data_IF_427566684243
#
_entry.id   IF_427566684243
#
_cell.length_a   1.000
_cell.length_b   1.000
_cell.length_c   1.000
_cell.angle_alpha   90.00
_cell.angle_beta   90.00
_cell.angle_gamma   90.00
#
_symmetry.space_group_name_H-M   'P 1'
#
loop_
_entity.id
_entity.type
_entity.pdbx_description
1 polymer ?
#
# COMPACT_ATOMS: atom_id res chain seq x y z
N UNK A 1 29.73 -5.25 -13.19
CA UNK A 1 29.12 -4.32 -12.96
C UNK A 1 29.57 -4.89 -11.37
N UNK A 2 29.24 -3.60 -10.41
CA UNK A 2 29.82 -3.77 -9.01
C UNK A 2 28.85 -4.35 -8.54
N UNK A 3 28.35 -5.03 -7.32
CA UNK A 3 26.94 -5.48 -6.70
C UNK A 3 26.54 -4.16 -6.06
N UNK A 4 25.03 -3.82 -6.25
CA UNK A 4 24.58 -2.74 -5.59
C UNK A 4 24.14 -2.89 -4.31
N UNK A 5 24.76 -2.68 -3.24
CA UNK A 5 24.55 -2.81 -1.93
C UNK A 5 22.91 -3.07 -1.73
N UNK A 6 22.34 -3.70 -0.78
CA UNK A 6 21.04 -4.26 -0.99
C UNK A 6 19.90 -2.75 -0.15
N UNK A 7 20.49 -1.71 0.96
CA UNK A 7 20.10 -0.94 1.23
C UNK A 7 19.80 0.05 0.06
N UNK A 8 20.89 0.55 -0.83
CA UNK A 8 20.66 1.29 -1.95
C UNK A 8 19.68 0.42 -2.96
N UNK A 9 19.61 -0.60 -3.63
CA UNK A 9 18.35 -1.15 -4.16
C UNK A 9 17.09 -1.34 -3.44
N UNK A 10 16.79 -1.64 -2.19
CA UNK A 10 15.43 -0.79 -1.48
C UNK A 10 14.67 0.38 -1.51
N UNK A 11 16.12 1.60 -1.16
CA UNK A 11 16.07 2.63 -1.30
C UNK A 11 15.21 3.40 -2.72
N UNK A 12 16.13 2.84 -3.81
CA UNK A 12 15.48 3.00 -5.35
C UNK A 12 14.30 2.64 -5.44
N UNK A 13 13.87 1.51 -5.11
CA UNK A 13 12.31 0.35 -5.26
C UNK A 13 11.56 1.55 -4.49
N UNK A 14 11.77 1.73 -3.29
CA UNK A 14 10.41 2.22 -2.52
C UNK A 14 10.75 3.78 -3.23
N UNK A 15 11.65 4.39 -3.42
CA UNK A 15 11.27 5.94 -3.92
C UNK A 15 10.79 5.78 -5.36
N UNK A 16 11.47 4.90 -6.34
CA UNK A 16 10.09 4.62 -7.59
C UNK A 16 8.82 4.24 -7.14
N UNK A 17 8.43 3.72 -6.41
CA UNK A 17 7.13 3.31 -5.76
C UNK A 17 6.78 5.12 -4.97
N UNK A 18 7.18 5.61 -4.58
CA UNK A 18 6.62 7.22 -3.83
C UNK A 18 6.71 7.56 -4.82
N UNK A 19 7.10 7.73 -5.88
CA UNK A 19 7.28 8.76 -7.22
C UNK A 19 5.92 8.65 -8.12
N UNK A 20 6.11 7.21 -8.23
CA UNK A 20 5.00 6.83 -9.25
C UNK A 20 3.44 7.12 -8.50
N UNK A 21 3.31 6.67 -7.07
CA UNK A 21 1.99 7.04 -6.04
C UNK A 21 1.66 8.12 -6.16
N UNK A 22 2.99 9.32 -5.96
CA UNK A 22 2.68 10.65 -6.00
C UNK A 22 1.93 11.14 -7.14
N UNK A 23 2.65 10.94 -8.53
CA UNK A 23 2.46 11.06 -10.27
C UNK A 23 0.44 11.17 -10.18
N UNK A 24 0.48 9.59 -9.87
CA UNK A 24 -0.78 9.21 -10.09
C UNK A 24 -2.33 9.73 -8.93
N UNK A 25 -1.38 9.87 -7.68
CA UNK A 25 -2.68 10.57 -6.96
C UNK A 25 -2.45 12.47 -7.50
N UNK A 26 -1.14 12.50 -7.72
CA UNK A 26 -1.45 14.01 -8.27
C UNK A 26 -2.66 14.51 -9.89
N UNK A 27 -2.24 13.82 -10.71
CA UNK A 27 -3.05 13.42 -11.90
C UNK A 27 -4.54 13.24 -11.08
N UNK A 28 -4.96 12.29 -10.61
CA UNK A 28 -6.50 11.80 -10.06
C UNK A 28 -7.18 13.19 -8.97
N UNK A 29 -6.24 13.98 -8.77
CA UNK A 29 -6.43 15.39 -7.65
C UNK A 29 -6.99 16.02 -8.62
N UNK A 30 -5.81 16.60 -9.24
CA UNK A 30 -6.23 17.21 -10.40
C UNK A 30 -7.26 17.33 -11.53
N UNK A 31 -7.62 15.89 -11.86
CA UNK A 31 -8.80 15.59 -12.86
C UNK A 31 -9.98 15.69 -11.94
N UNK A 32 -9.94 15.25 -10.75
CA UNK A 32 -10.96 15.35 -9.73
C UNK A 32 -11.91 16.41 -9.51
N UNK A 33 -10.47 17.70 -9.31
CA UNK A 33 -10.79 18.90 -8.93
C UNK A 33 -11.25 20.19 -9.99
N UNK A 34 -10.53 20.01 -11.29
CA UNK A 34 -10.89 20.30 -12.76
C UNK A 34 -12.39 19.77 -13.10
N UNK A 35 -12.82 18.75 -13.44
CA UNK A 35 -13.99 17.59 -13.83
C UNK A 35 -14.48 17.13 -12.65
N UNK A 36 -14.83 16.70 -11.66
CA UNK A 36 -15.05 16.26 -10.77
C UNK A 36 -16.36 17.14 -9.64
N UNK A 37 -15.54 18.31 -9.71
CA UNK A 37 -16.29 19.06 -8.71
C UNK A 37 -15.73 19.08 -7.19
N UNK A 38 -14.56 17.97 -7.02
CA UNK A 38 -14.14 18.15 -5.65
C UNK A 38 -13.34 19.31 -5.26
N UNK A 39 -13.79 19.90 -4.28
CA UNK A 39 -13.22 20.84 -3.36
C UNK A 39 -12.37 20.18 -2.22
N UNK A 40 -10.57 20.64 -2.60
CA UNK A 40 -9.62 20.22 -2.06
C UNK A 40 -9.08 21.16 -0.73
N UNK A 41 -8.97 21.10 0.52
CA UNK A 41 -8.02 22.11 1.38
C UNK A 41 -6.38 21.62 1.15
N UNK A 42 -5.60 22.76 1.11
CA UNK A 42 -4.59 21.71 1.04
C UNK A 42 -3.91 21.07 2.32
N UNK A 43 -4.29 21.11 3.67
CA UNK A 43 -3.74 19.99 4.49
C UNK A 43 -4.53 19.10 3.59
N UNK A 44 -6.14 18.55 3.52
CA UNK A 44 -6.38 17.49 3.07
C UNK A 44 -5.22 16.91 2.02
N UNK A 45 -4.99 17.76 0.93
CA UNK A 45 -3.88 17.28 -0.11
C UNK A 45 -2.76 16.44 0.46
N UNK A 46 -1.94 17.25 1.06
CA UNK A 46 -0.71 17.52 1.83
C UNK A 46 -0.99 15.78 3.33
N UNK A 47 -1.78 15.23 3.48
CA UNK A 47 -2.47 14.13 4.34
C UNK A 47 -2.51 13.18 3.51
N UNK A 48 -3.10 13.35 1.96
CA UNK A 48 -3.55 12.69 0.99
C UNK A 48 -2.14 11.93 0.39
N UNK A 49 -1.28 13.16 0.26
CA UNK A 49 -0.10 12.84 -0.49
C UNK A 49 0.92 12.25 0.58
N UNK A 50 0.72 12.38 1.97
CA UNK A 50 1.56 12.03 2.67
C UNK A 50 1.24 10.05 3.03
N UNK A 51 -0.44 9.97 2.81
CA UNK A 51 -0.77 8.78 3.47
C UNK A 51 -0.49 7.71 1.74
N UNK A 52 -0.25 8.69 0.60
CA UNK A 52 0.37 7.25 -0.62
C UNK A 52 1.88 7.34 -0.20
N UNK A 53 2.68 8.25 0.19
CA UNK A 53 4.37 7.70 0.58
C UNK A 53 3.86 6.77 1.85
N UNK A 54 3.49 6.55 2.10
CA UNK A 54 3.49 5.38 3.63
C UNK A 54 2.87 4.28 3.00
N UNK A 55 1.46 4.87 2.30
CA UNK A 55 1.22 2.84 1.33
C UNK A 55 2.29 2.38 0.23
N UNK A 56 2.67 3.51 -0.17
CA UNK A 56 3.44 3.05 -1.28
C UNK A 56 4.90 2.65 -0.48
N UNK A 57 5.25 3.01 0.19
CA UNK A 57 6.25 1.80 1.23
C UNK A 57 5.86 0.66 1.76
N UNK A 58 4.74 1.10 1.80
CA UNK A 58 4.10 -0.38 3.07
C UNK A 58 3.88 -1.63 1.49
N UNK A 59 3.40 -1.25 -0.15
CA UNK A 59 3.24 -2.14 -0.67
C UNK A 59 4.18 -2.43 -1.45
N UNK A 60 4.89 -1.55 -1.76
CA UNK A 60 6.70 -1.56 -2.27
C UNK A 60 7.18 -2.76 -1.58
N UNK A 61 7.09 -2.83 -0.30
CA UNK A 61 7.83 -3.68 0.88
C UNK A 61 7.70 -5.39 0.52
N UNK A 62 6.07 -5.35 -0.22
CA UNK A 62 5.26 -6.73 -0.26
C UNK A 62 5.87 -7.27 -1.69
N UNK A 63 5.69 -6.60 -2.30
CA UNK A 63 6.36 -6.35 -3.83
C UNK A 63 7.76 -6.82 -4.05
N UNK A 64 8.47 -5.91 -3.54
CA UNK A 64 10.16 -6.59 -3.19
C UNK A 64 9.96 -8.11 -2.69
N UNK A 65 9.68 -8.18 -1.87
CA UNK A 65 9.17 -9.87 -0.43
C UNK A 65 9.06 -10.51 -2.10
N UNK A 66 7.88 -10.76 -2.76
CA UNK A 66 7.28 -11.49 -3.08
C UNK A 66 7.97 -11.47 -4.86
N UNK A 67 9.03 -10.12 -5.40
CA UNK A 67 10.14 -10.12 -6.46
C UNK A 67 10.99 -11.24 -5.77
N UNK A 68 11.21 -11.61 -4.53
CA UNK A 68 12.59 -12.26 -4.20
C UNK A 68 12.28 -14.19 -3.99
N UNK A 69 10.56 -14.23 -3.97
CA UNK A 69 10.13 -15.35 -3.83
C UNK A 69 9.81 -16.04 -4.90
N UNK A 70 9.16 -15.29 -6.41
CA UNK A 70 8.87 -15.75 -7.44
C UNK A 70 9.70 -15.45 -8.45
N UNK A 71 9.78 -16.45 -9.60
CA UNK A 71 10.46 -16.11 -10.67
C UNK A 71 10.16 -14.75 -11.67
N UNK A 72 10.88 -14.11 -12.27
CA UNK A 72 10.33 -12.85 -12.91
C UNK A 72 9.64 -12.87 -13.86
N UNK A 73 9.33 -13.81 -14.61
CA UNK A 73 8.19 -13.85 -15.49
C UNK A 73 6.57 -14.77 -14.95
N UNK A 74 6.93 -14.96 -13.59
CA UNK A 74 5.53 -15.35 -13.08
C UNK A 74 5.45 -13.93 -12.27
N UNK A 75 5.78 -13.23 -11.58
CA UNK A 75 5.88 -12.66 -10.60
C UNK A 75 4.92 -11.61 -11.05
N UNK A 76 4.47 -10.89 -12.36
CA UNK A 76 3.29 -9.75 -12.62
C UNK A 76 1.87 -10.31 -12.59
N UNK A 77 1.99 -11.84 -13.12
CA UNK A 77 0.75 -13.02 -12.64
C UNK A 77 0.42 -12.79 -10.98
N UNK A 78 1.19 -13.39 -10.57
CA UNK A 78 1.06 -13.30 -9.05
C UNK A 78 0.83 -12.59 -8.31
N UNK A 79 1.58 -10.96 -8.41
CA UNK A 79 1.03 -9.89 -7.46
C UNK A 79 -0.66 -9.29 -8.27
N UNK A 80 -0.98 -9.83 -9.12
CA UNK A 80 -2.37 -9.80 -9.56
C UNK A 80 -3.22 -10.59 -9.19
N UNK A 81 -2.81 -11.43 -8.99
CA UNK A 81 -3.64 -12.41 -8.69
C UNK A 81 -4.00 -12.17 -7.02
N UNK A 82 -2.75 -11.75 -5.65
CA UNK A 82 -2.92 -11.54 -4.70
C UNK A 82 -3.14 -10.19 -4.09
N UNK A 83 -3.15 -9.37 -5.29
CA UNK A 83 -3.85 -7.25 -4.96
C UNK A 83 -5.35 -7.54 -5.19
N UNK A 84 -5.49 -8.21 -6.26
CA UNK A 84 -6.83 -7.96 -6.91
C UNK A 84 -7.84 -8.44 -6.06
N UNK A 85 -7.95 -9.75 -5.20
CA UNK A 85 -8.99 -10.34 -4.16
C UNK A 85 -8.78 -9.39 -3.20
N UNK A 86 -7.39 -8.89 -2.96
CA UNK A 86 -6.89 -8.46 -1.64
C UNK A 86 -7.95 -7.03 -1.48
N UNK A 87 -7.29 -6.31 -2.70
CA UNK A 87 -7.98 -4.82 -2.56
C UNK A 87 -9.99 -4.71 -3.23
N UNK A 88 -10.35 -5.66 -3.47
CA UNK A 88 -11.64 -6.24 -3.59
C UNK A 88 -12.29 -6.23 -1.90
N UNK A 89 -11.73 -7.27 -1.52
CA UNK A 89 -11.90 -7.65 -0.10
C UNK A 89 -11.93 -6.49 0.96
N UNK A 90 -10.73 -5.42 0.53
CA UNK A 90 -10.90 -4.47 1.31
C UNK A 90 -11.67 -2.92 1.67
N UNK A 91 -12.55 -3.55 0.52
CA UNK A 91 -13.47 -2.77 0.53
C UNK A 91 -13.14 -0.98 -0.73
N UNK A 92 -12.15 -0.73 -1.36
CA UNK A 92 -11.30 -0.07 -2.04
C UNK A 92 -12.16 0.03 -3.32
N UNK A 93 -13.02 -0.88 -3.81
CA UNK A 93 -14.28 -0.61 -5.21
C UNK A 93 -15.56 -0.47 -4.76
N UNK A 94 -16.07 -0.59 -3.62
CA UNK A 94 -17.17 -0.78 -2.86
C UNK A 94 -16.80 -0.78 -1.13
N UNK A 95 -17.68 0.95 -0.27
CA UNK A 95 -17.79 0.71 0.80
C UNK A 95 -17.95 -0.78 1.78
N UNK A 96 -17.42 -0.88 2.69
CA UNK A 96 -17.57 -2.80 2.91
C UNK A 96 -18.23 -2.53 3.62
N UNK A 97 -19.64 -1.30 4.49
CA UNK A 97 -20.52 -2.01 4.81
C UNK A 97 -22.02 -2.18 3.72
N UNK A 98 -21.58 -2.20 2.50
CA UNK A 98 -22.61 -3.07 1.50
C UNK A 98 -22.15 -4.47 1.12
N UNK A 99 -21.32 -4.67 1.76
CA UNK A 99 -20.56 -6.11 2.09
C UNK A 99 -21.12 -6.91 2.50
N UNK A 100 -21.39 -8.38 2.23
CA UNK A 100 -21.67 -9.39 3.07
C UNK A 100 -20.77 -9.52 4.41
N UNK A 101 -22.08 -9.74 5.52
CA UNK A 101 -20.96 -9.48 6.96
C UNK A 101 -19.88 -10.55 7.47
N UNK A 102 -19.66 -11.72 6.60
CA UNK A 102 -18.30 -12.50 6.42
C UNK A 102 -17.32 -11.73 5.74
N UNK A 103 -17.34 -10.84 5.00
CA UNK A 103 -16.70 -9.98 4.35
C UNK A 103 -16.11 -9.10 5.51
N UNK A 104 -16.88 -7.95 6.28
CA UNK A 104 -16.93 -7.19 6.84
C UNK A 104 -15.41 -7.18 7.95
N UNK A 105 -15.53 -8.81 8.47
CA UNK A 105 -14.52 -9.62 9.36
C UNK A 105 -13.63 -9.59 8.84
N UNK A 106 -13.04 -10.26 7.64
CA UNK A 106 -11.96 -10.25 7.04
C UNK A 106 -11.27 -9.18 6.39
N UNK A 107 -12.14 -7.97 6.37
CA UNK A 107 -11.63 -6.53 5.70
C UNK A 107 -10.63 -6.33 6.71
N UNK A 108 -10.41 -6.24 8.05
CA UNK A 108 -9.37 -5.73 8.82
C UNK A 108 -8.25 -6.33 9.36
N UNK A 109 -7.99 -7.62 8.38
CA UNK A 109 -6.82 -8.36 8.37
C UNK A 109 -6.33 -7.82 7.31
N UNK A 110 -6.86 -7.39 6.54
CA UNK A 110 -5.93 -6.48 5.20
C UNK A 110 -5.45 -5.46 4.99
N UNK A 111 -3.85 -5.15 4.55
CA UNK A 111 -3.45 -3.74 4.35
C UNK A 111 -3.76 -2.94 3.57
N UNK A 112 -4.57 -3.51 2.68
CA UNK A 112 -5.14 -2.46 1.60
C UNK A 112 -6.10 -1.65 2.59
N UNK A 113 -7.20 -2.43 3.48
CA UNK A 113 -8.24 -2.14 4.35
C UNK A 113 -7.49 -0.59 4.74
N UNK A 114 -6.86 -1.01 5.80
CA UNK A 114 -6.63 -0.11 6.62
C UNK A 114 -5.87 1.12 5.71
N UNK A 115 -5.17 1.31 5.07
CA UNK A 115 -5.02 2.23 3.99
C UNK A 115 -6.07 3.36 3.58
N UNK A 116 -7.13 1.99 3.05
CA UNK A 116 -8.38 2.79 2.71
C UNK A 116 -9.18 3.53 3.89
N UNK A 117 -9.09 2.91 4.81
CA UNK A 117 -9.74 3.83 5.62
C UNK A 117 -9.20 5.14 6.30
N UNK A 118 -8.04 5.02 6.38
CA UNK A 118 -7.25 6.27 6.48
C UNK A 118 -6.94 7.43 5.21
N UNK A 119 -7.54 6.45 4.00
CA UNK A 119 -7.72 7.78 2.98
C UNK A 119 -8.72 7.76 3.19
N UNK A 120 -9.57 7.70 3.07
CA UNK A 120 -11.40 8.01 3.59
C UNK A 120 -11.69 9.14 4.75
N UNK A 121 -10.72 8.84 5.96
CA UNK A 121 -10.36 9.15 7.09
C UNK A 121 -9.99 11.26 6.75
N UNK A 122 -9.19 10.89 6.16
CA UNK A 122 -8.87 12.76 5.43
C UNK A 122 -10.12 13.45 4.63
N UNK A 123 -11.10 12.97 4.31
CA UNK A 123 -12.55 13.44 4.25
C UNK A 123 -13.81 13.68 5.40
N UNK A 124 -13.15 13.22 6.25
CA UNK A 124 -13.82 13.17 7.65
C UNK A 124 -15.00 11.97 7.98
N UNK A 125 -14.72 10.55 6.86
CA UNK A 125 -15.19 9.74 7.02
C UNK A 125 -14.82 8.63 8.08
N UNK A 126 -15.73 8.07 8.80
CA UNK A 126 -14.58 7.33 9.64
C UNK A 126 -15.60 5.87 9.83
N UNK A 127 -15.26 4.69 9.98
CA UNK A 127 -15.94 3.69 9.94
C UNK A 127 -16.50 3.45 11.54
N UNK A 128 -17.73 3.44 11.77
CA UNK A 128 -17.78 3.27 13.41
C UNK A 128 -17.25 1.88 14.41
N UNK A 129 -16.45 2.54 15.29
CA UNK A 129 -15.80 1.57 15.65
C UNK A 129 -14.39 1.36 15.43
N UNK A 130 -13.43 2.40 14.38
CA UNK A 130 -12.44 1.63 13.89
C UNK A 130 -11.52 3.16 14.52
N UNK A 131 -10.48 3.29 14.78
CA UNK A 131 -9.42 3.94 15.53
C UNK A 131 -8.44 4.37 14.45
N UNK A 132 -7.91 5.42 13.67
CA UNK A 132 -6.78 6.08 13.20
C UNK A 132 -5.76 5.18 14.07
N UNK A 133 -5.17 4.93 15.01
CA UNK A 133 -4.38 4.68 16.00
C UNK A 133 -4.46 2.84 15.08
N UNK A 134 -4.99 2.24 15.38
CA UNK A 134 -5.74 0.78 14.89
C UNK A 134 -4.99 0.80 13.21
N UNK A 135 -5.33 1.69 12.63
CA UNK A 135 -5.21 1.33 11.17
C UNK A 135 -3.73 2.06 10.56
N UNK A 136 -3.07 2.76 11.74
CA UNK A 136 -1.30 3.33 11.32
C UNK A 136 -0.83 2.01 11.71
N UNK A 137 -0.77 1.29 13.48
CA UNK A 137 -0.56 0.65 13.54
C UNK A 137 0.12 -0.76 12.95
N UNK A 138 -1.03 -1.25 12.11
CA UNK A 138 -1.33 -2.17 11.57
C UNK A 138 -0.60 -2.07 9.87
N UNK A 139 -0.48 -1.08 9.70
CA UNK A 139 0.26 -0.93 8.52
C UNK A 139 1.68 -0.32 8.67
N UNK A 140 2.29 0.27 9.70
CA UNK A 140 3.20 0.15 10.30
C UNK A 140 4.17 -1.43 10.57
N UNK A 141 3.02 -1.63 11.32
CA UNK A 141 3.74 -3.58 11.44
C UNK A 141 3.51 -4.56 10.11
N UNK A 142 2.51 -4.61 9.19
CA UNK A 142 2.26 -5.25 8.10
C UNK A 142 3.98 -4.29 7.04
N UNK A 143 4.21 -3.44 7.43
CA UNK A 143 5.64 -2.71 6.66
C UNK A 143 6.60 -3.72 7.14
N UNK A 144 6.80 -3.76 8.30
CA UNK A 144 8.08 -4.04 8.89
C UNK A 144 8.26 -5.75 8.98
N UNK A 145 7.25 -6.50 9.03
CA UNK A 145 7.08 -7.87 8.99
C UNK A 145 7.91 -8.17 7.56
N UNK A 146 6.99 -7.06 6.36
CA UNK A 146 7.49 -7.59 4.63
C UNK A 146 8.96 -7.50 4.51
N UNK A 147 9.35 -5.93 5.15
CA UNK A 147 10.63 -5.73 4.96
C UNK A 147 11.76 -6.12 5.93
N UNK A 148 11.35 -6.57 7.35
CA UNK A 148 12.10 -7.83 8.19
C UNK A 148 12.46 -9.28 7.53
N UNK A 149 10.86 -9.27 6.45
CA UNK A 149 10.98 -11.15 6.21
C UNK A 149 11.96 -10.83 4.63
N UNK A 150 12.11 -9.97 3.85
CA UNK A 150 12.45 -9.72 2.68
C UNK A 150 14.04 -9.56 3.42
N UNK A 151 14.33 -8.78 4.02
CA UNK A 151 15.60 -8.93 4.65
C UNK A 151 16.64 -10.33 5.09
N UNK A 152 15.88 -11.10 5.87
CA UNK A 152 16.10 -12.36 6.35
C UNK A 152 16.25 -13.27 5.22
N UNK A 153 15.19 -12.69 4.02
CA UNK A 153 15.49 -14.18 3.12
C UNK A 153 16.68 -13.44 2.12
N UNK A 154 16.93 -12.59 2.15
CA UNK A 154 18.11 -12.10 1.07
C UNK A 154 19.33 -11.93 1.41
N UNK A 155 19.70 -11.71 3.04
CA UNK A 155 20.11 -12.22 3.88
C UNK A 155 20.90 -13.53 3.49
N UNK A 156 20.74 -14.54 3.34
CA UNK A 156 20.10 -15.60 3.67
C UNK A 156 21.15 -15.85 2.12
N UNK A 157 20.49 -15.70 1.08
CA UNK A 157 20.85 -15.84 -0.04
C UNK A 157 22.13 -15.16 -0.64
N UNK A 158 22.69 -14.72 0.07
CA UNK A 158 23.92 -13.92 -0.15
C UNK A 158 24.74 -14.55 0.43
N UNK A 159 24.61 -15.50 1.33
CA UNK A 159 25.38 -16.01 2.20
C UNK A 159 25.68 -17.51 1.54
N UNK A 160 24.83 -17.83 0.83
CA UNK A 160 24.73 -19.14 -0.01
C UNK A 160 25.21 -19.22 -0.90
N UNK A 161 25.62 -17.68 -2.04
CA UNK A 161 26.31 -17.54 -3.24
C UNK A 161 27.65 -17.35 -3.22
#
# INVERSE_FOLDING_TARGET
>A
ASPMPVPAYLFAKCAAAVAFGIAIVSILTVTGVAFGGVTLTALELAKMLGLTVVGSIAFASMGLLLALLMPANAAPGIVNLIYLPMSYLSGLWMPIRFMPHWLQHIAPLLPTYHLAQLMVSVYGYQEQGSSASTHWSSLIGFTLVMLGSFWMIFSRKERNA
#
